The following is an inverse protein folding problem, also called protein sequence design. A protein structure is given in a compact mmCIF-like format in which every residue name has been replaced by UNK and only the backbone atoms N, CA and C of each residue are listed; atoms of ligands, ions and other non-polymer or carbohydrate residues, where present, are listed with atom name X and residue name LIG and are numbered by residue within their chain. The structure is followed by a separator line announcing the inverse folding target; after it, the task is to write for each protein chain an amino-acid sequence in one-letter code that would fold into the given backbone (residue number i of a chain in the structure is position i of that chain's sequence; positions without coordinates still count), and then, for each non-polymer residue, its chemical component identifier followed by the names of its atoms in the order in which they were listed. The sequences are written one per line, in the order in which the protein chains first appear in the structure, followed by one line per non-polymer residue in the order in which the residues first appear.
data_IF_332551804458
#
_entry.id   IF_332551804458
#
_cell.length_a   1.000
_cell.length_b   1.000
_cell.length_c   1.000
_cell.angle_alpha   90.00
_cell.angle_beta   90.00
_cell.angle_gamma   90.00
#
_symmetry.space_group_name_H-M   'P 1'
#
loop_
_entity.id
_entity.type
_entity.pdbx_description
1 polymer ?
#
# COMPACT_ATOMS: atom_id res chain seq x y z
N UNK A 1 1.15 -9.38 20.20
CA UNK A 1 0.56 -10.03 19.01
C UNK A 1 0.20 -8.76 17.94
N UNK A 2 -0.25 -8.80 16.30
CA UNK A 2 -1.09 -7.51 15.86
C UNK A 2 -2.29 -8.06 15.44
N UNK A 3 -3.72 -7.02 15.53
CA UNK A 3 -4.79 -7.17 15.14
C UNK A 3 -4.65 -7.65 13.97
N UNK A 4 -5.32 -8.76 13.49
CA UNK A 4 -5.43 -9.49 11.97
C UNK A 4 -6.53 -8.44 11.32
N UNK A 5 -7.36 -7.79 12.09
CA UNK A 5 -8.21 -6.73 11.37
C UNK A 5 -7.68 -5.72 11.59
N UNK A 6 -6.62 -5.17 11.85
CA UNK A 6 -5.68 -3.72 12.16
C UNK A 6 -6.30 -3.45 10.93
N UNK A 7 -6.80 -2.25 10.80
CA UNK A 7 -7.02 -1.22 9.45
C UNK A 7 -5.88 0.04 9.44
N UNK A 8 -4.83 0.20 10.38
CA UNK A 8 -4.11 0.90 10.54
C UNK A 8 -2.89 0.67 11.56
N UNK A 9 -1.48 0.31 11.27
CA UNK A 9 -0.19 0.15 12.06
C UNK A 9 0.40 1.60 12.11
N UNK A 10 1.25 1.41 13.14
CA UNK A 10 2.22 2.12 13.55
C UNK A 10 3.28 1.52 14.32
N UNK A 11 4.68 2.14 13.08
CA UNK A 11 5.63 1.66 13.11
C UNK A 11 6.16 1.22 12.35
N UNK A 12 7.36 0.47 11.95
CA UNK A 12 7.81 -0.49 10.84
C UNK A 12 8.04 -1.67 10.93
N UNK A 13 8.16 -2.83 9.89
CA UNK A 13 8.42 -4.38 10.79
C UNK A 13 10.26 -4.65 9.76
N UNK A 14 10.88 -4.24 10.76
CA UNK A 14 12.16 -3.89 10.67
C UNK A 14 12.88 -5.74 11.32
N UNK A 15 13.73 -5.74 10.71
CA UNK A 15 14.48 -7.55 11.10
C UNK A 15 15.10 -7.18 12.40
N UNK A 16 14.25 -8.07 13.47
CA UNK A 16 14.92 -7.96 14.75
C UNK A 16 14.81 -9.19 15.32
N UNK A 17 15.97 -9.88 15.72
CA UNK A 17 15.57 -11.36 16.82
C UNK A 17 14.78 -11.45 17.48
N UNK A 18 14.14 -10.31 18.25
CA UNK A 18 12.44 -10.61 19.25
C UNK A 18 11.66 -10.85 18.57
N UNK A 19 11.25 -11.10 17.46
CA UNK A 19 10.04 -11.34 16.42
C UNK A 19 10.58 -12.46 16.04
N UNK A 20 11.32 -13.59 16.69
CA UNK A 20 11.33 -15.10 16.27
C UNK A 20 10.43 -15.58 17.83
N UNK A 21 9.79 -16.53 17.24
CA UNK A 21 8.72 -16.71 18.12
C UNK A 21 9.59 -18.27 18.90
N UNK A 22 10.62 -19.00 18.48
CA UNK A 22 11.00 -19.90 19.03
C UNK A 22 11.04 -20.92 18.15
N UNK A 23 11.33 -22.49 18.19
CA UNK A 23 11.37 -23.23 17.13
C UNK A 23 10.65 -24.78 17.97
N UNK A 24 11.47 -25.74 18.98
CA UNK A 24 11.28 -26.39 19.97
C UNK A 24 10.56 -25.99 21.07
N UNK A 25 10.82 -24.40 21.72
CA UNK A 25 10.64 -24.11 22.83
C UNK A 25 10.32 -22.58 22.77
N UNK A 26 9.60 -22.07 23.30
CA UNK A 26 9.05 -20.74 22.86
C UNK A 26 10.17 -19.45 23.76
N UNK A 27 10.51 -18.57 22.82
CA UNK A 27 11.69 -17.50 23.11
C UNK A 27 10.61 -16.48 24.06
N UNK A 28 11.00 -16.89 25.64
CA UNK A 28 10.48 -15.73 26.30
C UNK A 28 11.26 -14.27 26.60
N UNK A 29 11.78 -13.98 25.69
CA UNK A 29 12.14 -12.25 25.30
C UNK A 29 10.93 -11.32 24.87
N UNK A 30 10.51 -10.55 25.53
CA UNK A 30 9.20 -9.21 25.49
C UNK A 30 9.80 -8.76 24.09
N UNK A 31 9.30 -8.79 23.52
CA UNK A 31 9.16 -8.12 22.01
C UNK A 31 8.74 -6.60 21.78
N UNK A 32 7.98 -6.37 22.96
CA UNK A 32 6.93 -4.68 23.30
C UNK A 32 7.65 -4.13 22.69
N UNK A 33 8.88 -3.98 22.63
CA UNK A 33 9.28 -2.48 22.58
C UNK A 33 9.74 -2.26 20.80
N UNK A 34 9.50 -3.15 20.36
CA UNK A 34 10.33 -3.67 18.74
C UNK A 34 8.88 -3.52 17.95
N UNK A 35 7.39 -4.41 18.65
CA UNK A 35 6.84 -4.89 17.57
C UNK A 35 5.75 -3.77 17.22
N UNK A 36 5.37 -3.43 16.11
CA UNK A 36 4.37 -2.20 15.26
C UNK A 36 2.72 -2.62 16.27
N UNK A 37 2.21 -1.14 16.35
CA UNK A 37 1.17 -1.47 17.25
C UNK A 37 -0.07 -1.14 16.13
N UNK A 38 -0.85 -1.73 16.31
CA UNK A 38 -2.32 -1.20 15.70
C UNK A 38 -3.03 -0.42 16.37
N UNK A 39 -3.74 0.23 15.57
CA UNK A 39 -4.53 2.04 15.62
C UNK A 39 -5.80 1.80 15.62
N UNK A 40 -6.43 2.22 16.43
CA UNK A 40 -7.68 2.35 16.36
C UNK A 40 -7.71 3.72 15.66
N UNK A 41 -9.01 3.05 14.64
CA UNK A 41 -9.16 4.38 13.65
C UNK A 41 -10.81 4.52 13.77
N UNK A 42 -10.59 5.85 13.54
CA UNK A 42 -12.49 5.69 12.90
C UNK A 42 -13.08 6.09 11.75
N UNK A 43 -13.78 5.88 10.90
CA UNK A 43 -13.76 6.13 9.40
C UNK A 43 -15.06 7.19 9.10
N UNK A 44 -14.68 8.75 9.38
CA UNK A 44 -15.95 9.25 8.80
C UNK A 44 -15.33 10.26 7.35
N UNK A 45 -14.91 9.73 6.17
CA UNK A 45 -14.49 10.25 5.20
C UNK A 45 -15.95 10.00 4.47
N UNK A 46 -16.03 11.50 3.83
CA UNK A 46 -17.12 12.11 3.41
C UNK A 46 -16.70 11.72 1.97
N UNK A 47 -17.86 10.69 0.89
CA UNK A 47 -17.48 10.26 -0.05
C UNK A 47 -18.47 11.05 -1.49
N UNK A 48 -18.87 12.34 -0.76
CA UNK A 48 -19.73 13.05 -1.49
C UNK A 48 -20.67 12.67 -2.79
N UNK A 49 -19.91 12.53 -3.86
CA UNK A 49 -21.18 11.80 -5.14
C UNK A 49 -20.30 10.49 -5.31
N UNK A 50 -19.14 9.98 -4.70
CA UNK A 50 -18.62 9.19 -5.83
C UNK A 50 -19.40 8.18 -5.81
N UNK A 51 -19.51 6.96 -7.19
CA UNK A 51 -20.17 6.08 -7.70
C UNK A 51 -19.74 5.01 -8.33
N UNK A 52 -19.90 3.58 -7.87
CA UNK A 52 -18.82 2.88 -9.24
C UNK A 52 -19.23 3.13 -10.55
N UNK A 53 -18.36 2.84 -11.16
CA UNK A 53 -18.10 3.16 -12.69
C UNK A 53 -18.88 2.24 -13.57
N UNK A 54 -18.98 0.78 -12.61
CA UNK A 54 -20.24 -0.47 -13.40
C UNK A 54 -19.62 -0.39 -14.93
N UNK A 55 -18.71 -0.10 -15.08
CA UNK A 55 -17.81 -0.59 -16.51
C UNK A 55 -18.18 -2.12 -17.28
N UNK A 56 -19.04 -2.33 -18.15
CA UNK A 56 -19.51 -4.00 -18.71
C UNK A 56 -17.87 -4.37 -18.80
N UNK A 57 -18.11 -5.43 -18.47
CA UNK A 57 -16.73 -6.70 -18.78
C UNK A 57 -16.59 -6.65 -20.13
N UNK A 58 -17.45 -6.41 -21.05
CA UNK A 58 -17.25 -6.68 -22.83
C UNK A 58 -16.73 -5.46 -22.72
N UNK A 59 -16.90 -4.65 -22.23
CA UNK A 59 -15.77 -3.01 -22.59
C UNK A 59 -14.36 -2.85 -21.70
N UNK A 60 -14.19 -3.80 -21.08
CA UNK A 60 -13.26 -3.68 -20.21
C UNK A 60 -12.10 -4.18 -20.71
N UNK A 61 -11.02 -2.77 -20.28
CA UNK A 61 -9.64 -2.33 -20.76
C UNK A 61 -8.95 -2.54 -19.29
N UNK A 62 -8.32 -3.30 -18.56
CA UNK A 62 -7.08 -3.63 -17.72
C UNK A 62 -5.77 -2.84 -17.79
N UNK A 63 -5.32 -2.02 -16.46
CA UNK A 63 -3.86 -1.77 -17.26
C UNK A 63 -3.12 -1.71 -15.46
N UNK A 64 -2.36 -2.93 -15.46
CA UNK A 64 -1.80 -3.29 -14.42
C UNK A 64 -0.95 -2.47 -13.95
N UNK A 65 -0.60 -1.83 -12.58
CA UNK A 65 0.09 -0.87 -12.18
C UNK A 65 0.75 -0.74 -11.11
N UNK A 66 2.14 -0.51 -10.83
CA UNK A 66 2.71 -0.25 -9.63
C UNK A 66 2.50 0.96 -9.24
N UNK A 67 1.77 1.09 -7.68
CA UNK A 67 1.59 2.51 -7.25
C UNK A 67 2.91 3.67 -7.33
N UNK A 68 3.85 3.36 -6.65
CA UNK A 68 5.12 3.72 -6.57
C UNK A 68 5.73 4.36 -8.18
N UNK A 69 6.31 2.77 -8.87
CA UNK A 69 6.42 2.85 -10.11
C UNK A 69 6.20 3.53 -11.01
N UNK A 70 4.56 3.81 -11.32
CA UNK A 70 3.79 4.42 -12.39
C UNK A 70 3.97 6.15 -12.61
N UNK A 71 4.49 6.63 -11.39
CA UNK A 71 4.70 7.76 -10.99
C UNK A 71 6.18 8.21 -10.58
N UNK A 72 6.76 7.69 -9.69
CA UNK A 72 8.23 7.64 -9.61
C UNK A 72 8.83 8.98 -9.96
N UNK A 73 9.34 8.71 -11.53
CA UNK A 73 9.83 9.47 -12.39
C UNK A 73 8.80 10.55 -12.83
N UNK A 74 7.96 10.57 -12.92
CA UNK A 74 6.98 11.43 -13.73
C UNK A 74 7.52 13.00 -14.05
N UNK A 75 7.84 13.70 -14.80
CA UNK A 75 8.37 15.08 -14.51
C UNK A 75 7.21 15.89 -14.45
N UNK A 76 5.90 16.19 -15.34
CA UNK A 76 4.67 16.70 -14.53
C UNK A 76 4.17 16.87 -13.34
N UNK A 77 4.23 15.45 -12.54
CA UNK A 77 3.90 15.03 -10.91
C UNK A 77 4.99 16.37 -9.98
N UNK A 78 4.01 16.74 -8.78
CA UNK A 78 4.88 17.78 -8.17
C UNK A 78 5.95 16.20 -7.41
N UNK A 79 7.02 16.95 -7.11
CA UNK A 79 7.95 15.92 -6.34
C UNK A 79 7.61 14.98 -5.65
N UNK A 80 6.90 15.84 -4.37
CA UNK A 80 6.60 15.38 -3.08
C UNK A 80 5.22 14.70 -3.30
N UNK A 81 4.87 14.06 -4.23
CA UNK A 81 3.73 13.43 -4.40
C UNK A 81 4.20 12.35 -5.07
N UNK A 82 5.33 12.02 -5.83
CA UNK A 82 5.65 11.18 -6.86
C UNK A 82 5.82 9.92 -6.28
N UNK A 83 5.12 8.59 -6.58
CA UNK A 83 5.18 7.31 -6.35
C UNK A 83 4.25 6.66 -5.18
N UNK A 84 3.15 8.36 -5.16
CA UNK A 84 2.12 8.33 -3.68
C UNK A 84 0.77 7.85 -4.37
N UNK A 85 -0.09 7.50 -3.52
CA UNK A 85 -1.77 7.65 -3.59
C UNK A 85 -2.19 8.64 -4.55
N UNK A 86 -1.58 9.79 -4.19
CA UNK A 86 -2.27 11.39 -4.58
C UNK A 86 -1.81 11.56 -5.76
N UNK A 87 -0.82 10.83 -6.54
CA UNK A 87 -0.47 10.87 -7.89
C UNK A 87 -0.95 10.02 -8.82
N UNK A 88 -1.41 9.13 -8.37
CA UNK A 88 -2.71 8.48 -9.43
C UNK A 88 -4.07 9.46 -9.71
N UNK A 89 -4.20 10.10 -8.55
CA UNK A 89 -5.25 11.25 -8.86
C UNK A 89 -5.03 12.04 -9.18
N UNK A 90 -3.55 12.65 -9.88
CA UNK A 90 -3.27 13.78 -9.77
C UNK A 90 -3.77 14.21 -11.80
N UNK A 91 -4.47 15.22 -12.05
CA UNK A 91 -4.89 15.74 -13.44
C UNK A 91 -4.10 15.33 -14.67
N UNK A 92 -2.80 15.02 -14.16
CA UNK A 92 -1.74 14.30 -15.23
C UNK A 92 -1.72 13.41 -15.32
N UNK A 93 -2.10 12.36 -14.50
CA UNK A 93 -2.10 10.84 -14.81
C UNK A 93 -3.62 10.32 -15.26
N UNK A 94 -4.85 10.98 -14.39
CA UNK A 94 -6.11 10.86 -14.85
C UNK A 94 -6.33 11.43 -16.45
N UNK A 95 -5.50 12.09 -17.26
CA UNK A 95 -5.62 12.60 -18.15
C UNK A 95 -4.97 11.56 -19.15
N UNK A 96 -3.90 11.78 -19.18
CA UNK A 96 -2.89 9.97 -19.69
C UNK A 96 -3.70 8.63 -19.52
N UNK A 97 -4.24 8.21 -18.37
CA UNK A 97 -5.18 7.26 -18.49
C UNK A 97 -6.34 7.38 -19.58
N UNK A 98 -7.05 8.42 -19.36
CA UNK A 98 -8.21 8.90 -20.15
C UNK A 98 -7.93 9.09 -21.67
N UNK A 99 -6.67 9.17 -22.49
CA UNK A 99 -6.05 9.27 -23.58
C UNK A 99 -5.65 8.14 -24.03
N UNK A 100 -4.98 7.11 -23.25
CA UNK A 100 -4.67 5.89 -23.35
C UNK A 100 -6.22 4.85 -23.88
N UNK A 101 -7.20 5.00 -22.66
CA UNK A 101 -8.47 4.28 -23.45
C UNK A 101 -9.06 3.22 -22.40
N UNK A 102 -7.99 2.73 -21.19
CA UNK A 102 -8.30 2.40 -20.16
C UNK A 102 -9.41 2.22 -19.81
N UNK A 103 -10.15 1.02 -18.76
CA UNK A 103 -11.14 1.38 -18.22
C UNK A 103 -11.22 1.25 -16.75
N UNK A 104 -10.28 0.34 -16.36
CA UNK A 104 -9.86 -0.18 -15.52
C UNK A 104 -8.51 -0.38 -15.02
N UNK A 105 -7.83 0.21 -13.45
CA UNK A 105 -6.59 0.50 -13.48
C UNK A 105 -6.32 -0.70 -11.84
N UNK A 106 -5.76 -1.64 -12.49
CA UNK A 106 -4.87 -2.70 -11.30
C UNK A 106 -4.20 -2.43 -10.40
N UNK A 107 -3.76 -2.22 -9.44
CA UNK A 107 -3.28 -1.88 -8.23
C UNK A 107 -2.10 -3.52 -8.30
N UNK A 108 -1.02 -3.53 -8.42
CA UNK A 108 -0.11 -4.49 -7.78
C UNK A 108 -0.33 -4.32 -5.92
N UNK A 109 -0.01 -5.15 -5.14
CA UNK A 109 -0.68 -5.56 -3.83
C UNK A 109 -0.29 -3.82 -3.06
N UNK A 110 -1.24 -3.81 -2.65
CA UNK A 110 -1.53 -2.32 -1.68
C UNK A 110 -1.96 -2.54 0.42
N UNK A 111 -2.26 -4.05 -0.11
CA UNK A 111 -2.38 -3.81 1.46
C UNK A 111 -1.01 -3.98 2.35
N UNK A 112 -0.60 -3.45 3.26
CA UNK A 112 0.53 -3.33 4.24
C UNK A 112 1.04 -4.48 3.78
N UNK A 113 2.30 -4.44 3.66
CA UNK A 113 3.62 -5.33 3.54
C UNK A 113 5.05 -5.05 4.26
N UNK A 114 5.87 -6.29 4.61
CA UNK A 114 7.06 -5.69 4.97
C UNK A 114 7.72 -6.49 3.70
N UNK A 115 8.89 -5.94 4.22
CA UNK A 115 10.22 -6.65 3.55
C UNK A 115 10.78 -8.14 4.09
N UNK A 116 11.05 -8.93 3.58
CA UNK A 116 11.55 -10.31 4.40
C UNK A 116 12.90 -9.78 5.01
N UNK A 117 12.95 -10.24 6.17
CA UNK A 117 14.31 -10.63 6.90
C UNK A 117 15.59 -10.38 6.24
N UNK A 118 15.82 -11.37 5.19
CA UNK A 118 16.76 -11.26 4.29
C UNK A 118 17.33 -10.09 3.72
N UNK A 119 15.80 -10.08 2.79
CA UNK A 119 15.86 -8.55 2.12
C UNK A 119 16.18 -7.20 2.61
N UNK A 120 15.98 -7.17 3.65
CA UNK A 120 16.56 -6.08 4.49
C UNK A 120 17.77 -6.00 4.44
N UNK A 121 18.74 -7.07 4.91
CA UNK A 121 19.98 -7.26 4.90
C UNK A 121 20.78 -6.99 4.16
N UNK A 122 20.30 -7.41 2.64
CA UNK A 122 20.75 -6.73 1.64
C UNK A 122 21.49 -5.36 1.21
N UNK A 123 20.53 -5.06 1.80
CA UNK A 123 20.45 -3.12 1.42
C UNK A 123 19.58 -2.89 0.26
#
# INVERSE_FOLDING_TARGET
MIDPCARQIDGEFKDNPLLHAGHNEPDYRDNAAIAPKCVVVVDHYDWEDDAPPRTPWGSTIIYEAHVKGLTYLHPEIPVEIRGTYKALGHPVMINYLKQLGITALELLPVAQFASEPRLQRMG
#
